data_IF_551983512899
#
_entry.id   IF_551983512899
#
_cell.length_a   1.000
_cell.length_b   1.000
_cell.length_c   1.000
_cell.angle_alpha   90.00
_cell.angle_beta   90.00
_cell.angle_gamma   90.00
#
_symmetry.space_group_name_H-M   'P 1'
#
loop_
_entity.id
_entity.type
_entity.pdbx_description
1 polymer ?
#
# COMPACT_ATOMS: atom_id res chain seq x y z
N UNK A 1 -30.88 0.71 4.65
CA UNK A 1 -30.71 0.33 3.30
C UNK A 1 -29.20 1.27 3.40
N UNK A 2 -27.74 0.24 3.00
CA UNK A 2 -26.65 1.10 3.19
C UNK A 2 -26.39 1.67 2.08
N UNK A 3 -25.93 2.89 1.63
CA UNK A 3 -25.66 4.73 0.80
C UNK A 3 -24.40 4.05 0.02
N UNK A 4 -23.69 2.68 0.63
CA UNK A 4 -22.57 2.24 -0.15
C UNK A 4 -23.32 1.26 -1.27
N UNK A 5 -24.22 0.24 -1.52
CA UNK A 5 -24.78 -0.15 -2.27
C UNK A 5 -25.84 0.68 -3.53
N UNK A 6 -26.08 1.93 -2.27
CA UNK A 6 -26.55 2.90 -3.95
C UNK A 6 -25.01 3.05 -4.52
N UNK A 7 -24.17 3.68 -3.97
CA UNK A 7 -22.84 3.97 -4.83
C UNK A 7 -23.05 2.70 -5.90
N UNK A 8 -22.55 2.11 -5.20
CA UNK A 8 -22.13 1.00 -6.44
C UNK A 8 -23.09 0.64 -7.81
N UNK A 9 -24.22 0.88 -7.27
CA UNK A 9 -25.69 0.22 -8.70
C UNK A 9 -25.55 1.79 -9.01
N UNK A 10 -25.66 2.52 -8.48
CA UNK A 10 -24.70 3.74 -9.73
C UNK A 10 -23.58 3.84 -10.62
N UNK A 11 -22.40 3.13 -10.15
CA UNK A 11 -21.61 2.94 -11.29
C UNK A 11 -22.04 1.94 -12.43
N UNK A 12 -22.75 1.06 -11.94
CA UNK A 12 -23.34 -0.44 -12.52
C UNK A 12 -24.66 0.46 -13.48
N UNK A 13 -24.96 2.24 -13.48
CA UNK A 13 -26.15 2.39 -14.28
C UNK A 13 -26.04 3.34 -15.30
N UNK A 14 -24.41 4.01 -14.95
CA UNK A 14 -24.23 4.59 -15.57
C UNK A 14 -23.51 3.91 -17.21
N UNK A 15 -23.23 2.70 -16.99
CA UNK A 15 -22.72 1.85 -18.37
C UNK A 15 -23.01 1.91 -19.52
N UNK A 16 -24.93 2.11 -19.70
CA UNK A 16 -25.78 1.69 -20.17
C UNK A 16 -25.80 3.02 -21.69
N UNK A 17 -24.49 3.80 -21.82
CA UNK A 17 -24.61 4.80 -23.20
C UNK A 17 -22.88 5.06 -23.02
N UNK A 18 -23.06 4.08 -23.95
CA UNK A 18 -21.80 4.17 -24.92
C UNK A 18 -20.49 5.18 -24.72
N UNK A 19 -19.55 5.25 -23.99
CA UNK A 19 -18.06 5.76 -24.01
C UNK A 19 -17.18 4.71 -23.44
N UNK A 20 -16.61 4.06 -23.90
CA UNK A 20 -15.51 3.58 -24.02
C UNK A 20 -14.15 3.96 -23.01
N UNK A 21 -14.64 4.74 -21.74
CA UNK A 21 -13.91 5.31 -21.02
C UNK A 21 -11.94 4.62 -20.84
N UNK A 22 -11.31 4.69 -21.70
CA UNK A 22 -10.25 4.43 -21.90
C UNK A 22 -9.75 4.21 -20.13
N UNK A 23 -9.83 2.82 -20.30
CA UNK A 23 -9.79 2.37 -18.58
C UNK A 23 -7.88 2.98 -18.45
N UNK A 24 -7.75 3.85 -17.48
CA UNK A 24 -6.14 4.38 -17.37
C UNK A 24 -5.44 3.49 -17.47
N UNK A 25 -4.24 4.26 -18.08
CA UNK A 25 -2.65 3.10 -18.56
C UNK A 25 -2.15 3.10 -17.67
N UNK A 26 -2.24 3.44 -16.25
CA UNK A 26 -1.14 3.03 -15.37
C UNK A 26 -2.17 2.50 -14.38
N UNK A 27 -1.74 1.03 -14.68
CA UNK A 27 -2.46 0.03 -13.74
C UNK A 27 -1.21 -0.65 -12.49
N UNK A 28 -1.96 -1.32 -11.84
CA UNK A 28 -0.68 -1.74 -10.84
C UNK A 28 0.25 -2.99 -11.79
N UNK A 29 1.27 -3.16 -11.54
CA UNK A 29 2.60 -3.58 -12.60
C UNK A 29 1.83 -4.57 -12.21
N UNK A 30 2.02 -6.00 -13.12
CA UNK A 30 1.84 -7.24 -12.68
C UNK A 30 0.85 -7.64 -11.59
N UNK A 31 -0.15 -6.61 -11.58
CA UNK A 31 -1.71 -6.88 -10.88
C UNK A 31 -0.86 -6.81 -9.62
N UNK A 32 -0.25 -6.53 -8.82
CA UNK A 32 0.57 -6.76 -7.68
C UNK A 32 0.14 -5.06 -6.75
N UNK A 33 -0.92 -5.22 -5.65
CA UNK A 33 -0.70 -4.24 -5.05
C UNK A 33 0.27 -4.53 -4.01
N UNK A 34 1.50 -3.71 -3.82
CA UNK A 34 2.60 -3.77 -2.36
C UNK A 34 2.35 -3.11 -1.43
N UNK A 35 1.20 -1.87 -1.46
CA UNK A 35 0.74 -1.29 -0.40
C UNK A 35 -0.32 -0.78 -0.10
N UNK A 36 -1.52 -1.21 0.45
CA UNK A 36 -2.55 -0.95 1.01
C UNK A 36 -3.00 -1.32 2.37
N UNK A 37 -4.01 -0.09 3.17
CA UNK A 37 -4.51 -0.52 4.22
C UNK A 37 -6.04 -0.76 4.37
N UNK A 38 -5.97 -1.59 3.50
CA UNK A 38 -7.17 -2.53 2.96
C UNK A 38 -7.60 -3.16 4.71
N UNK A 39 -6.84 -3.87 5.31
CA UNK A 39 -6.76 -4.52 6.79
C UNK A 39 -7.75 -4.03 8.18
N UNK A 40 -8.62 -4.51 8.20
CA UNK A 40 -10.07 -3.66 9.43
C UNK A 40 -9.44 -3.27 10.65
N UNK A 41 -10.04 -2.02 10.68
CA UNK A 41 -10.32 -2.03 12.16
C UNK A 41 -8.57 -1.83 12.94
N UNK A 42 -7.80 -1.71 12.22
CA UNK A 42 -6.09 -1.46 12.68
C UNK A 42 -5.18 -0.39 12.75
N UNK A 43 -5.36 0.28 11.46
CA UNK A 43 -5.01 2.04 11.63
C UNK A 43 -6.21 2.66 11.00
N UNK A 44 -5.55 4.01 10.74
CA UNK A 44 -6.62 4.89 10.16
C UNK A 44 -7.50 4.29 8.30
N UNK A 45 -6.87 3.04 8.09
CA UNK A 45 -7.40 2.70 6.84
C UNK A 45 -8.74 2.29 6.72
N UNK A 46 -9.19 1.16 6.50
CA UNK A 46 -10.24 0.38 6.41
C UNK A 46 -10.88 0.24 7.71
N UNK A 47 -12.23 0.02 8.11
CA UNK A 47 -12.46 -0.17 9.43
C UNK A 47 -13.14 -1.50 9.33
N UNK A 48 -13.94 -1.44 8.49
CA UNK A 48 -15.14 -2.78 8.60
C UNK A 48 -14.67 -3.70 7.99
N UNK A 49 -14.96 -4.68 8.32
CA UNK A 49 -14.63 -6.21 7.40
C UNK A 49 -15.26 -6.18 6.35
N UNK A 50 -16.74 -5.84 6.53
CA UNK A 50 -17.58 -6.04 5.05
C UNK A 50 -16.59 -5.15 3.94
N UNK A 51 -16.45 -3.80 4.05
CA UNK A 51 -15.62 -2.76 3.40
C UNK A 51 -14.33 -3.43 2.79
N UNK A 52 -13.77 -3.79 3.56
CA UNK A 52 -12.42 -4.57 2.78
C UNK A 52 -12.84 -5.91 2.08
N UNK A 53 -13.84 -6.74 2.36
CA UNK A 53 -14.48 -7.87 1.56
C UNK A 53 -14.91 -7.37 0.16
N UNK A 54 -15.71 -6.16 0.52
CA UNK A 54 -16.51 -5.43 -1.09
C UNK A 54 -15.28 -4.66 -1.89
N UNK A 55 -14.10 -4.60 -1.34
CA UNK A 55 -12.61 -4.00 -2.20
C UNK A 55 -12.01 -5.06 -2.71
N UNK A 56 -11.98 -6.08 -1.84
CA UNK A 56 -10.87 -7.46 -2.25
C UNK A 56 -12.20 -7.95 -3.97
N UNK A 57 -12.97 -7.62 -3.61
CA UNK A 57 -14.03 -8.44 -4.65
C UNK A 57 -14.10 -7.45 -5.78
N UNK A 58 -13.76 -5.93 -5.45
CA UNK A 58 -13.67 -4.91 -6.58
C UNK A 58 -11.63 -5.05 -7.44
N UNK A 59 -11.31 -5.62 -6.63
CA UNK A 59 -9.42 -5.90 -6.84
C UNK A 59 -9.69 -6.96 -7.88
N UNK A 60 -10.35 -8.57 -7.64
CA UNK A 60 -10.53 -9.24 -8.05
C UNK A 60 -10.97 -9.14 -9.82
N UNK A 61 -12.07 -7.98 -10.09
CA UNK A 61 -12.37 -7.77 -11.40
C UNK A 61 -11.88 -6.85 -11.82
N UNK A 62 -10.99 -5.98 -11.31
CA UNK A 62 -10.21 -5.06 -12.29
C UNK A 62 -8.67 -5.63 -12.80
N UNK A 63 -8.32 -6.89 -12.01
CA UNK A 63 -7.26 -7.70 -12.73
C UNK A 63 -6.42 -8.14 -11.58
N UNK A 64 -6.61 -7.63 -10.61
CA UNK A 64 -5.65 -7.59 -9.36
C UNK A 64 -5.31 -9.12 -8.80
N UNK A 65 -4.17 -9.32 -8.71
CA UNK A 65 -3.68 -10.94 -8.01
C UNK A 65 -3.57 -11.11 -7.01
N UNK A 66 -2.66 -10.00 -6.40
CA UNK A 66 -1.84 -10.41 -5.08
C UNK A 66 -2.07 -8.81 -4.79
N UNK A 67 -2.59 -8.71 -2.97
CA UNK A 67 -2.41 -8.15 -2.45
C UNK A 67 -1.47 -7.79 -0.92
N UNK A 68 -1.02 -6.92 -1.10
CA UNK A 68 -0.08 -6.56 0.26
C UNK A 68 -0.72 -5.67 1.45
N UNK A 69 -1.39 -6.54 2.69
CA UNK A 69 -1.70 -5.52 3.51
C UNK A 69 -0.67 -5.24 4.21
N UNK A 70 -0.12 -3.60 4.58
CA UNK A 70 0.68 -2.76 4.95
C UNK A 70 0.08 -1.68 5.96
N UNK A 71 -0.39 -2.41 7.24
CA UNK A 71 -1.15 -1.45 8.13
C UNK A 71 0.11 -1.00 8.97
N UNK A 72 -0.28 0.50 9.19
CA UNK A 72 0.70 0.91 10.02
C UNK A 72 1.19 0.27 11.34
N UNK A 73 2.41 0.57 11.63
CA UNK A 73 3.09 0.56 12.68
C UNK A 73 3.97 1.71 13.27
N UNK A 74 3.43 2.44 13.73
CA UNK A 74 4.12 3.93 13.95
C UNK A 74 3.85 4.10 15.91
N UNK A 75 4.22 4.65 16.69
CA UNK A 75 3.74 5.25 18.09
C UNK A 75 2.57 5.97 18.38
N UNK A 76 1.93 6.39 17.23
CA UNK A 76 0.57 6.29 17.69
C UNK A 76 -0.56 5.66 17.48
N UNK A 77 0.34 4.26 16.56
CA UNK A 77 -0.50 3.62 16.07
C UNK A 77 -0.05 2.30 16.36
N UNK A 78 0.23 1.94 17.86
CA UNK A 78 1.31 1.09 18.15
C UNK A 78 0.34 -0.74 17.96
N UNK A 79 0.71 -0.76 16.87
CA UNK A 79 -0.22 -2.71 16.60
C UNK A 79 1.13 -3.77 16.74
N UNK A 80 0.77 -4.61 17.24
CA UNK A 80 1.79 -5.89 17.30
C UNK A 80 1.81 -6.74 15.96
N UNK A 81 2.88 -7.32 16.05
CA UNK A 81 2.90 -8.31 14.62
C UNK A 81 1.60 -9.39 15.59
N UNK A 82 1.50 -9.88 16.61
CA UNK A 82 0.27 -11.07 16.69
C UNK A 82 -0.94 -10.33 16.41
N UNK A 83 -1.73 -8.98 16.85
CA UNK A 83 -2.42 -8.64 16.22
C UNK A 83 -2.84 -8.28 15.21
N UNK A 84 -1.97 -8.00 14.14
CA UNK A 84 -2.06 -8.03 12.92
C UNK A 84 -2.34 -9.46 12.14
N UNK A 85 -1.43 -10.59 12.56
CA UNK A 85 -1.91 -12.10 12.29
C UNK A 85 -3.47 -11.75 12.54
N UNK A 86 -3.71 -12.02 13.28
CA UNK A 86 -4.75 -12.19 14.19
C UNK A 86 -6.31 -11.47 13.15
N UNK A 87 -6.06 -11.00 12.94
CA UNK A 87 -6.93 -9.85 11.99
C UNK A 87 -7.19 -10.32 10.64
N UNK A 88 -5.75 -10.58 10.26
CA UNK A 88 -5.00 -10.87 8.60
C UNK A 88 -5.79 -12.38 8.46
N UNK A 89 -5.72 -13.44 9.26
CA UNK A 89 -6.56 -14.44 9.51
C UNK A 89 -7.93 -14.50 9.52
N UNK A 90 -8.54 -13.90 9.91
CA UNK A 90 -10.09 -13.72 10.27
C UNK A 90 -10.27 -12.80 9.04
N UNK A 91 -9.80 -11.63 8.50
CA UNK A 91 -9.63 -11.08 6.68
C UNK A 91 -9.86 -12.45 5.67
N UNK A 92 -8.57 -13.10 6.09
CA UNK A 92 -8.42 -14.17 4.70
C UNK A 92 -9.07 -15.26 4.79
N UNK A 93 -10.23 -16.26 5.84
CA UNK A 93 -10.66 -16.93 6.04
C UNK A 93 -12.07 -16.66 5.27
N UNK A 94 -12.56 -15.02 6.03
CA UNK A 94 -13.55 -14.16 5.63
C UNK A 94 -13.80 -14.18 4.10
N UNK A 95 -12.98 -14.09 3.81
CA UNK A 95 -12.61 -13.81 1.86
C UNK A 95 -12.58 -15.04 1.47
N UNK A 96 -12.32 -16.03 1.96
CA UNK A 96 -12.16 -17.22 0.88
C UNK A 96 -13.59 -17.62 0.67
N UNK A 97 -14.29 -17.85 2.28
CA UNK A 97 -15.90 -17.88 2.20
C UNK A 97 -16.90 -17.13 1.19
N UNK A 98 -16.45 -15.73 1.40
CA UNK A 98 -17.03 -14.71 0.84
C UNK A 98 -17.34 -15.38 -0.75
N UNK A 99 -15.42 -15.63 -1.40
CA UNK A 99 -15.00 -15.94 -2.58
C UNK A 99 -15.92 -17.06 -3.47
N UNK A 100 -15.69 -18.14 -2.08
CA UNK A 100 -16.38 -19.31 -2.39
C UNK A 100 -17.95 -19.55 -2.78
N UNK A 101 -18.55 -18.63 -1.76
CA UNK A 101 -20.13 -18.31 -2.18
C UNK A 101 -20.64 -17.65 -3.37
N UNK A 102 -19.90 -16.67 -3.55
CA UNK A 102 -19.62 -15.51 -4.94
C UNK A 102 -19.41 -16.70 -6.31
N UNK A 103 -18.70 -17.14 -6.25
CA UNK A 103 -18.47 -18.36 -7.48
C UNK A 103 -18.54 -17.53 -8.50
N UNK A 104 -17.62 -16.66 -8.62
CA UNK A 104 -17.41 -16.27 -9.89
C UNK A 104 -16.82 -16.45 -11.28
N UNK A 105 -17.77 -16.76 -11.83
CA UNK A 105 -17.16 -17.32 -13.36
C UNK A 105 -15.75 -16.64 -13.75
N UNK A 106 -14.24 -17.00 -14.12
CA UNK A 106 -13.19 -16.51 -14.73
C UNK A 106 -12.59 -15.83 -13.81
N UNK A 107 -12.77 -15.83 -13.05
CA UNK A 107 -12.66 -14.85 -11.73
C UNK A 107 -11.42 -15.81 -10.88
N UNK A 108 -10.35 -15.38 -10.57
CA UNK A 108 -8.94 -15.82 -9.76
C UNK A 108 -8.95 -15.12 -8.54
N UNK A 109 -8.94 -16.08 -7.12
CA UNK A 109 -8.96 -15.72 -6.24
C UNK A 109 -7.81 -15.16 -6.10
N UNK A 110 -7.63 -14.10 -5.10
CA UNK A 110 -6.61 -13.14 -4.83
C UNK A 110 -5.60 -13.65 -4.37
N UNK A 111 -4.26 -13.60 -3.98
CA UNK A 111 -3.53 -14.37 -2.82
C UNK A 111 -3.46 -12.86 -2.34
N UNK A 112 -3.37 -13.00 -0.63
CA UNK A 112 -3.19 -11.97 0.33
C UNK A 112 -2.00 -12.22 1.23
N UNK A 113 -1.42 -11.03 1.36
CA UNK A 113 0.15 -11.33 2.14
C UNK A 113 -0.05 -10.04 3.39
N UNK A 114 0.40 -10.56 4.00
CA UNK A 114 0.63 -9.35 5.84
C UNK A 114 1.96 -8.94 5.53
N UNK A 115 2.18 -7.87 5.45
CA UNK A 115 3.90 -7.42 5.89
C UNK A 115 3.37 -5.76 6.78
N UNK A 116 3.89 -4.82 6.85
CA UNK A 116 3.54 -3.23 7.79
C UNK A 116 4.31 -2.47 6.95
N UNK A 117 3.75 -1.23 6.94
CA UNK A 117 4.52 0.39 6.96
C UNK A 117 4.73 0.05 8.39
N UNK A 118 6.01 0.57 8.38
CA UNK A 118 6.76 1.22 9.41
C UNK A 118 7.00 2.45 9.83
N UNK A 119 6.65 3.46 10.37
CA UNK A 119 6.95 4.35 10.72
C UNK A 119 8.84 4.42 11.46
N UNK A 120 9.62 5.31 10.93
CA UNK A 120 11.09 5.15 11.41
C UNK A 120 11.10 6.14 12.79
N UNK A 121 10.37 5.85 13.72
CA UNK A 121 10.43 5.90 14.98
C UNK A 121 11.06 5.27 16.39
N UNK A 122 10.42 5.65 17.35
CA UNK A 122 11.56 5.17 18.35
C UNK A 122 10.63 3.75 18.78
N UNK A 123 9.20 3.60 18.38
CA UNK A 123 8.87 2.26 18.34
C UNK A 123 9.55 1.16 17.84
N UNK A 124 10.30 2.20 16.25
CA UNK A 124 10.46 1.26 15.30
C UNK A 124 12.14 0.96 15.74
N UNK A 125 12.27 1.92 16.03
CA UNK A 125 14.14 1.39 16.59
C UNK A 125 14.02 0.13 17.72
N UNK A 126 12.63 -0.05 18.85
CA UNK A 126 12.56 -1.22 19.47
C UNK A 126 12.62 -2.48 18.96
N UNK A 127 11.39 -2.48 17.95
CA UNK A 127 10.90 -3.46 17.06
C UNK A 127 12.29 -4.16 16.87
N UNK A 128 12.99 -2.97 15.93
CA UNK A 128 14.06 -3.67 15.23
C UNK A 128 15.19 -4.49 15.63
N UNK A 129 15.44 -3.71 17.49
CA UNK A 129 16.43 -4.72 17.96
C UNK A 129 15.57 -6.26 18.96
N UNK A 130 14.49 -6.12 18.87
CA UNK A 130 13.59 -7.52 19.37
C UNK A 130 13.68 -8.22 17.75
N UNK A 131 13.17 -7.98 16.81
CA UNK A 131 13.08 -8.72 15.75
C UNK A 131 11.53 -8.96 15.46
N UNK A 132 10.85 -8.21 16.36
CA UNK A 132 9.40 -8.07 16.31
C UNK A 132 8.82 -7.36 14.59
N UNK A 133 9.14 -7.82 13.60
CA UNK A 133 9.10 -7.32 11.79
C UNK A 133 7.94 -8.19 11.11
N UNK A 134 7.51 -7.79 10.39
CA UNK A 134 6.38 -8.17 8.87
C UNK A 134 7.25 -7.53 8.06
N UNK A 135 7.79 -8.37 7.12
CA UNK A 135 8.61 -8.28 6.10
C UNK A 135 7.69 -8.61 5.33
N UNK A 136 8.21 -7.49 3.92
CA UNK A 136 7.50 -7.50 2.61
C UNK A 136 8.22 -8.29 1.44
N UNK A 137 7.67 -8.59 0.47
CA UNK A 137 7.92 -9.81 -0.42
C UNK A 137 8.32 -11.11 -0.39
N UNK A 138 8.76 -11.85 -1.46
CA UNK A 138 8.51 -13.39 -1.24
C UNK A 138 9.76 -13.98 -0.41
N UNK A 139 10.84 -12.90 -0.58
CA UNK A 139 11.68 -13.20 -0.02
C UNK A 139 12.37 -13.22 1.53
N UNK A 140 11.11 -12.43 2.00
CA UNK A 140 11.09 -12.20 3.54
C UNK A 140 12.24 -11.23 4.37
N UNK A 141 13.11 -10.54 3.31
CA UNK A 141 14.01 -9.50 3.52
C UNK A 141 13.92 -8.21 3.53
N UNK A 142 12.71 -7.74 3.28
CA UNK A 142 12.60 -6.40 2.76
C UNK A 142 11.43 -5.91 3.76
N UNK A 143 11.77 -4.52 4.11
CA UNK A 143 10.66 -3.49 5.45
C UNK A 143 10.36 -2.70 4.45
N UNK A 144 9.26 -2.54 4.15
CA UNK A 144 8.61 -0.93 3.99
C UNK A 144 8.64 -0.28 5.31
N UNK A 145 9.05 0.94 5.12
CA UNK A 145 9.52 2.03 5.83
C UNK A 145 9.03 3.30 5.71
N UNK A 146 8.46 4.28 6.38
CA UNK A 146 7.99 5.44 5.64
C UNK A 146 8.83 6.49 6.79
N UNK A 147 8.63 7.55 6.69
CA UNK A 147 8.79 8.77 7.37
C UNK A 147 7.68 10.06 7.52
N UNK A 148 8.07 10.96 8.45
CA UNK A 148 6.99 12.24 8.24
C UNK A 148 7.19 12.47 6.88
N UNK A 149 6.01 13.12 6.22
CA UNK A 149 5.80 13.77 4.69
C UNK A 149 6.58 14.77 5.15
N UNK A 150 6.82 15.97 6.48
CA UNK A 150 7.30 16.86 6.57
C UNK A 150 8.51 17.26 6.81
N UNK A 151 9.60 16.60 7.48
CA UNK A 151 10.69 16.30 7.80
C UNK A 151 11.36 14.81 7.92
N UNK A 152 12.46 14.58 7.52
CA UNK A 152 13.35 13.27 8.06
C UNK A 152 13.49 13.38 9.44
N UNK A 153 13.45 12.09 10.09
CA UNK A 153 14.06 12.29 11.17
C UNK A 153 15.45 12.20 11.29
N UNK A 154 16.13 12.77 12.88
CA UNK A 154 17.49 13.74 12.86
C UNK A 154 18.17 12.25 12.37
N UNK A 155 18.52 11.09 12.77
CA UNK A 155 19.34 10.12 12.11
C UNK A 155 18.47 9.38 11.03
N UNK A 156 17.95 9.15 9.93
CA UNK A 156 17.47 9.17 9.16
C UNK A 156 18.47 8.08 8.40
N UNK A 157 19.54 8.47 7.70
CA UNK A 157 20.01 7.47 6.94
C UNK A 157 20.47 6.54 7.98
N UNK A 158 21.49 6.99 9.49
CA UNK A 158 21.85 5.39 10.24
C UNK A 158 20.62 4.76 10.50
N UNK A 159 19.30 4.85 10.47
CA UNK A 159 18.41 4.36 10.88
C UNK A 159 18.32 3.29 9.43
N UNK A 160 18.33 3.76 8.45
CA UNK A 160 18.02 3.08 6.81
C UNK A 160 19.44 2.00 6.77
N UNK A 161 20.75 2.51 7.69
CA UNK A 161 21.98 1.16 8.16
C UNK A 161 21.60 0.39 8.72
N UNK A 162 20.86 0.25 10.29
CA UNK A 162 20.71 -0.29 11.12
C UNK A 162 19.70 -1.10 10.30
N UNK A 163 18.74 -1.21 9.50
CA UNK A 163 17.84 -2.14 8.93
C UNK A 163 18.90 -3.35 7.87
N UNK A 164 19.99 -2.44 7.50
CA UNK A 164 20.69 -3.02 6.50
C UNK A 164 20.97 -4.20 7.14
N UNK A 165 22.40 -3.40 8.26
CA UNK A 165 23.15 -4.21 9.13
C UNK A 165 22.76 -5.24 9.70
N UNK A 166 20.63 -5.78 9.61
CA UNK A 166 19.74 -6.71 10.52
C UNK A 166 19.77 -7.09 9.18
N UNK A 167 20.11 -7.23 8.00
CA UNK A 167 19.89 -8.45 6.93
C UNK A 167 18.51 -7.57 6.03
N UNK A 168 18.31 -6.66 6.36
CA UNK A 168 16.98 -6.33 5.42
C UNK A 168 17.34 -5.21 5.01
N UNK A 169 16.42 -5.09 3.78
CA UNK A 169 16.32 -4.43 2.81
C UNK A 169 15.70 -3.63 3.00
N UNK A 170 15.74 -2.20 2.93
CA UNK A 170 14.40 -1.39 3.31
C UNK A 170 14.23 -0.54 2.04
N UNK A 171 12.70 -0.42 2.00
CA UNK A 171 11.81 -0.39 1.04
C UNK A 171 11.15 1.02 1.28
N UNK A 172 11.71 2.34 0.90
CA UNK A 172 11.06 3.77 1.10
C UNK A 172 9.66 4.11 1.09
N UNK A 173 8.80 4.08 1.42
CA UNK A 173 7.26 3.90 1.11
C UNK A 173 7.48 5.24 0.57
N UNK A 174 6.62 5.37 -0.84
CA UNK A 174 5.80 7.06 -1.46
C UNK A 174 6.78 8.28 -1.33
N UNK A 175 7.91 7.41 -1.75
CA UNK A 175 9.17 8.78 -1.53
C UNK A 175 8.83 10.18 -2.08
N UNK A 176 8.10 10.33 -3.27
CA UNK A 176 7.52 11.37 -3.83
C UNK A 176 6.82 12.45 -2.91
N UNK A 177 6.61 11.74 -1.83
CA UNK A 177 5.55 12.63 -0.98
C UNK A 177 6.74 13.58 -0.02
N UNK A 178 8.04 12.78 0.07
CA UNK A 178 8.65 13.86 0.92
C UNK A 178 9.56 15.06 -0.14
N UNK A 179 8.28 16.08 0.20
CA UNK A 179 8.98 17.25 -0.71
C UNK A 179 10.46 18.20 -0.23
N UNK A 180 10.47 17.75 1.18
CA UNK A 180 12.26 18.35 1.68
C UNK A 180 13.34 17.31 0.96
N UNK A 181 13.49 16.42 0.33
CA UNK A 181 14.11 15.68 -0.60
C UNK A 181 14.88 16.51 -1.45
N UNK A 182 15.57 16.56 -2.22
CA UNK A 182 15.87 17.11 -3.00
C UNK A 182 16.54 16.27 -4.35
N UNK A 183 16.99 16.50 -5.43
CA UNK A 183 16.90 15.16 -6.06
C UNK A 183 18.46 14.38 -6.07
N UNK A 184 19.33 15.23 -5.34
CA UNK A 184 20.34 14.47 -4.78
C UNK A 184 20.53 13.08 -3.88
N UNK A 185 19.13 13.87 -2.82
CA UNK A 185 19.17 12.80 -1.67
C UNK A 185 18.28 11.30 -2.59
N UNK A 186 17.49 11.38 -3.29
CA UNK A 186 16.85 10.16 -3.90
C UNK A 186 18.10 9.20 -4.28
N UNK A 187 19.22 10.23 -5.24
CA UNK A 187 20.31 9.49 -6.40
C UNK A 187 21.12 8.81 -4.92
N UNK A 188 21.46 9.56 -3.66
CA UNK A 188 22.03 9.16 -3.03
C UNK A 188 21.54 8.04 -1.78
N UNK A 189 20.26 7.59 -2.42
CA UNK A 189 19.67 6.64 -1.35
C UNK A 189 19.65 5.17 -2.14
N UNK A 190 19.50 5.56 -3.04
CA UNK A 190 19.48 5.03 -4.55
C UNK A 190 20.63 3.90 -4.75
N UNK A 191 22.01 5.06 -4.94
CA UNK A 191 23.15 4.01 -4.36
C UNK A 191 23.74 2.92 -3.01
N UNK A 192 23.08 3.26 -2.16
CA UNK A 192 22.99 2.75 -1.07
C UNK A 192 22.48 1.61 -1.17
N UNK A 193 21.30 1.16 -2.07
CA UNK A 193 20.66 -0.10 -2.38
C UNK A 193 19.23 -0.10 -1.63
N UNK A 194 18.65 1.55 -1.12
CA UNK A 194 17.43 1.75 -0.75
C UNK A 194 16.29 1.50 -1.96
N UNK A 195 15.61 0.81 -1.79
CA UNK A 195 14.30 0.54 -2.30
C UNK A 195 13.29 1.65 -2.70
N UNK A 196 12.36 1.82 -3.33
CA UNK A 196 11.20 2.79 -3.17
C UNK A 196 10.29 1.94 -3.74
N UNK A 197 8.94 2.46 -3.52
CA UNK A 197 7.67 2.09 -3.55
C UNK A 197 7.08 3.07 -3.99
N UNK A 198 6.36 3.09 -5.28
CA UNK A 198 5.67 4.18 -5.76
C UNK A 198 4.14 3.94 -5.31
N UNK A 199 3.28 5.24 -4.71
CA UNK A 199 1.94 5.62 -4.50
C UNK A 199 1.68 5.52 -5.93
N UNK A 200 0.76 5.09 -5.97
CA UNK A 200 0.17 4.84 -7.77
C UNK A 200 -1.09 6.26 -7.75
N UNK A 201 -1.82 6.97 -6.74
CA UNK A 201 -2.46 7.60 -6.94
C UNK A 201 -1.36 8.94 -6.74
N UNK A 202 -0.52 9.54 -6.17
CA UNK A 202 0.36 10.63 -6.59
C UNK A 202 0.46 10.51 -7.98
N UNK A 203 0.66 9.70 -9.29
CA UNK A 203 0.75 9.95 -10.79
C UNK A 203 -0.63 10.50 -10.72
N UNK A 204 -1.70 10.32 -10.40
CA UNK A 204 -2.90 10.80 -10.57
C UNK A 204 -3.44 12.16 -9.80
N UNK A 205 -2.29 12.86 -9.04
CA UNK A 205 -2.79 13.62 -8.43
C UNK A 205 -3.16 14.17 -6.93
N UNK A 206 -3.47 13.01 -6.21
CA UNK A 206 -4.09 13.03 -5.06
C UNK A 206 -3.72 13.63 -3.89
N UNK A 207 -2.11 13.79 -4.00
CA UNK A 207 -1.39 14.60 -3.43
C UNK A 207 -0.90 15.96 -3.62
N UNK A 208 -1.41 16.64 -5.12
CA UNK A 208 -0.99 18.06 -5.72
C UNK A 208 -0.09 17.61 -6.42
N UNK A 209 0.19 19.17 -7.09
CA UNK A 209 0.77 18.73 -8.30
C UNK A 209 2.41 18.73 -7.96
N UNK A 210 2.67 19.11 -6.96
CA UNK A 210 3.90 19.32 -5.97
C UNK A 210 4.30 17.58 -6.30
N UNK A 211 4.15 17.01 -5.33
CA UNK A 211 3.85 15.28 -5.57
C UNK A 211 4.24 14.63 -6.84
N UNK A 212 2.75 14.64 -7.98
CA UNK A 212 2.45 14.43 -8.71
C UNK A 212 3.67 14.49 -9.40
N UNK A 213 4.67 15.65 -9.77
CA UNK A 213 5.75 16.49 -10.73
C UNK A 213 6.70 15.16 -10.16
N UNK A 214 7.23 15.34 -8.58
CA UNK A 214 7.82 14.21 -8.08
C UNK A 214 8.03 12.70 -8.42
N UNK A 215 6.51 12.69 -8.43
CA UNK A 215 6.46 11.13 -8.55
C UNK A 215 6.78 11.11 -10.57
N UNK A 216 6.22 11.37 -11.66
CA UNK A 216 7.00 11.34 -12.63
C UNK A 216 8.62 11.19 -12.83
N UNK A 217 8.80 12.26 -12.12
CA UNK A 217 10.77 12.27 -12.34
C UNK A 217 10.99 11.07 -11.79
N UNK A 218 11.13 10.72 -10.53
CA UNK A 218 11.27 9.58 -9.72
C UNK A 218 10.89 8.23 -11.11
N UNK A 219 9.96 8.06 -11.61
CA UNK A 219 9.26 6.91 -12.41
C UNK A 219 10.19 6.92 -13.75
N UNK A 220 11.00 8.55 -14.18
CA UNK A 220 11.26 8.50 -15.77
C UNK A 220 13.11 7.95 -14.92
N UNK A 221 13.05 8.40 -13.81
CA UNK A 221 14.81 8.01 -13.67
C UNK A 221 14.63 6.08 -13.22
N UNK A 222 13.78 5.65 -13.61
CA UNK A 222 13.43 4.31 -12.96
C UNK A 222 13.76 3.94 -11.97
N UNK A 223 13.87 4.76 -10.90
CA UNK A 223 13.63 4.78 -9.17
C UNK A 223 12.76 3.80 -8.14
N UNK A 224 11.76 3.17 -9.25
CA UNK A 224 10.40 2.49 -8.19
C UNK A 224 11.53 1.20 -8.35
N UNK A 225 10.71 0.15 -7.86
CA UNK A 225 10.73 -1.46 -7.79
C UNK A 225 9.59 -1.60 -7.61
N UNK A 226 8.88 -1.39 -6.45
CA UNK A 226 7.49 -1.29 -6.51
C UNK A 226 6.43 -0.26 -6.75
N UNK A 227 5.20 -1.09 -6.74
CA UNK A 227 3.90 0.05 -7.01
C UNK A 227 2.58 -0.28 -6.01
N UNK A 228 2.48 0.13 -5.48
CA UNK A 228 0.95 0.20 -4.39
C UNK A 228 0.16 1.24 -4.44
N UNK A 229 -1.05 1.30 -4.04
CA UNK A 229 -2.36 2.03 -4.11
C UNK A 229 -2.38 3.00 -2.50
N UNK A 230 -1.60 2.47 -1.89
CA UNK A 230 -1.55 3.20 -0.69
C UNK A 230 -3.30 3.66 0.35
N UNK A 231 -3.56 1.92 -0.32
CA UNK A 231 -5.22 2.81 -0.20
C UNK A 231 -6.08 2.87 1.08
N UNK A 232 -6.16 3.81 1.73
CA UNK A 232 -7.24 3.80 2.44
C UNK A 232 -8.59 4.10 2.60
N UNK A 233 -9.37 4.46 1.80
CA UNK A 233 -10.46 4.52 1.64
C UNK A 233 -11.12 4.17 0.31
N UNK A 234 -12.60 3.80 0.31
CA UNK A 234 -13.15 3.42 -0.57
C UNK A 234 -13.44 4.60 -1.71
N UNK A 235 -13.68 6.11 -0.98
CA UNK A 235 -14.09 6.72 -1.89
C UNK A 235 -12.85 7.23 -2.82
N UNK A 236 -11.46 7.33 -2.26
CA UNK A 236 -10.00 7.25 -2.92
C UNK A 236 -9.95 6.57 -4.11
N UNK A 237 -9.68 5.30 -4.50
CA UNK A 237 -9.99 4.63 -5.44
C UNK A 237 -11.27 4.75 -6.24
N UNK A 238 -12.54 5.27 -6.07
CA UNK A 238 -13.41 5.17 -6.75
C UNK A 238 -13.33 6.57 -8.08
N UNK A 239 -12.62 7.77 -6.99
CA UNK A 239 -11.89 8.94 -7.87
C UNK A 239 -10.94 8.73 -8.37
N UNK A 240 -9.80 8.05 -8.31
CA UNK A 240 -8.59 7.94 -9.14
C UNK A 240 -8.37 6.38 -10.14
N UNK A 241 -9.28 5.58 -10.16
CA UNK A 241 -9.42 4.59 -10.28
C UNK A 241 -10.24 4.16 -11.80
#
# INVERSE_FOLDING_TARGET
MNIFRQVFRRIHRSSEKGKQERLPKEKLPQGIDWHCHILPGVDDGFQEMEMSLEMLATYEKIGVREVWFTPHIMEDVPNTTARLRQVFDSLENKYQQDFKRRNPADIQMLKLHLASENMLDALFEKRLRSNDLLPIGNEGNCLLVETSIFSAPMNFRGLLERIRNKGYTPILAHPERYLYMEKSDYQALKAQGIRFQLNLFSLKGQYGDKVKKRARWLQKQGMYEYTGTDLHRPGVFQRFW
#
